data_IF_981421529483
#
_entry.id   IF_981421529483
#
_cell.length_a   1.000
_cell.length_b   1.000
_cell.length_c   1.000
_cell.angle_alpha   90.00
_cell.angle_beta   90.00
_cell.angle_gamma   90.00
#
_symmetry.space_group_name_H-M   'P 1'
#
loop_
_entity.id
_entity.type
_entity.pdbx_description
1 polymer ?
#
# COMPACT_ATOMS: atom_id res chain seq x y z
N UNK A 1 -43.43 -31.86 -25.03
CA UNK A 1 -43.07 -30.29 -23.74
C UNK A 1 -41.71 -30.79 -22.97
N UNK A 2 -40.92 -30.77 -24.02
CA UNK A 2 -39.58 -30.59 -23.54
C UNK A 2 -38.82 -28.90 -23.59
N UNK A 3 -38.03 -29.00 -22.08
CA UNK A 3 -38.17 -27.02 -22.08
C UNK A 3 -36.32 -27.66 -22.42
N UNK A 4 -36.12 -26.53 -23.16
CA UNK A 4 -34.81 -25.95 -23.58
C UNK A 4 -34.19 -25.22 -22.17
N UNK A 5 -33.14 -25.86 -21.87
CA UNK A 5 -32.17 -25.27 -20.60
C UNK A 5 -30.77 -24.85 -21.86
N UNK A 6 -30.91 -23.10 -21.98
CA UNK A 6 -29.93 -22.60 -22.39
C UNK A 6 -28.99 -21.93 -21.77
N UNK A 7 -28.10 -22.40 -21.33
CA UNK A 7 -26.26 -22.19 -20.98
C UNK A 7 -26.16 -20.21 -21.03
N UNK A 8 -25.71 -20.28 -19.70
CA UNK A 8 -25.24 -18.77 -19.51
C UNK A 8 -23.65 -19.39 -18.40
N UNK A 9 -22.31 -19.51 -19.43
CA UNK A 9 -21.43 -20.06 -19.12
C UNK A 9 -20.99 -18.61 -18.29
N UNK A 10 -20.35 -18.18 -17.28
CA UNK A 10 -19.49 -17.31 -16.63
C UNK A 10 -18.28 -17.16 -17.16
N UNK A 11 -18.23 -15.97 -17.00
CA UNK A 11 -16.95 -15.44 -18.50
C UNK A 11 -15.75 -13.90 -17.45
N UNK A 12 -16.30 -13.77 -16.12
CA UNK A 12 -15.93 -12.82 -15.21
C UNK A 12 -14.80 -13.15 -13.83
N UNK A 13 -14.46 -14.55 -13.91
CA UNK A 13 -13.79 -14.78 -12.92
C UNK A 13 -12.30 -14.80 -13.22
N UNK A 14 -11.63 -15.06 -14.34
CA UNK A 14 -10.38 -15.13 -15.04
C UNK A 14 -9.40 -14.05 -14.47
N UNK A 15 -10.02 -12.31 -14.77
CA UNK A 15 -9.53 -11.14 -14.53
C UNK A 15 -9.44 -10.90 -13.32
N UNK A 16 -10.25 -11.09 -12.59
CA UNK A 16 -10.18 -10.81 -11.03
C UNK A 16 -9.20 -11.51 -10.23
N UNK A 17 -9.17 -12.98 -10.46
CA UNK A 17 -8.33 -13.76 -9.59
C UNK A 17 -6.53 -13.33 -10.71
N UNK A 18 -6.87 -13.30 -11.86
CA UNK A 18 -5.30 -12.88 -12.25
C UNK A 18 -4.86 -11.32 -11.49
N UNK A 19 -5.59 -10.75 -11.15
CA UNK A 19 -5.40 -9.76 -10.48
C UNK A 19 -4.99 -9.70 -9.32
N UNK A 20 -5.88 -10.86 -8.20
CA UNK A 20 -5.78 -11.35 -6.70
C UNK A 20 -4.38 -11.65 -6.66
N UNK A 21 -3.78 -13.05 -7.62
CA UNK A 21 -2.44 -13.32 -7.64
C UNK A 21 -1.21 -12.38 -7.99
N UNK A 22 -1.52 -11.35 -8.59
CA UNK A 22 -0.51 -10.39 -8.91
C UNK A 22 -0.54 -9.37 -7.70
N UNK A 23 -1.28 -9.16 -6.97
CA UNK A 23 -1.02 -8.74 -5.15
C UNK A 23 -0.91 -9.17 -4.88
N UNK A 24 -0.82 -10.09 -4.24
CA UNK A 24 -0.08 -11.20 -3.09
C UNK A 24 1.60 -11.36 -3.83
N UNK A 25 1.59 -11.68 -4.97
CA UNK A 25 2.91 -12.10 -5.57
C UNK A 25 4.16 -10.80 -5.20
N UNK A 26 3.47 -9.86 -5.42
CA UNK A 26 4.84 -8.99 -5.35
C UNK A 26 5.13 -8.24 -3.78
N UNK A 27 4.26 -8.13 -3.01
CA UNK A 27 4.48 -7.90 -1.28
C UNK A 27 5.43 -9.53 -0.96
N UNK A 28 5.16 -10.65 -1.52
CA UNK A 28 5.69 -11.86 -1.32
C UNK A 28 6.83 -12.03 -1.94
N UNK A 29 7.24 -11.46 -2.87
CA UNK A 29 8.52 -11.83 -3.68
C UNK A 29 9.48 -10.27 -3.02
N UNK A 30 9.14 -9.13 -2.75
CA UNK A 30 9.67 -8.58 -2.12
C UNK A 30 10.31 -9.02 -0.50
N UNK A 31 9.46 -9.62 -0.23
CA UNK A 31 9.89 -10.45 1.25
C UNK A 31 10.87 -11.45 0.89
N UNK A 32 10.88 -12.36 -0.32
CA UNK A 32 12.02 -13.38 -0.45
C UNK A 32 13.28 -12.53 -1.36
N UNK A 33 12.85 -11.63 -1.67
CA UNK A 33 14.32 -10.75 -2.01
C UNK A 33 14.74 -9.82 -1.05
N UNK A 34 14.42 -9.58 -0.24
CA UNK A 34 15.03 -8.98 0.87
C UNK A 34 15.34 -10.08 1.89
N UNK A 35 14.87 -11.23 2.35
CA UNK A 35 15.79 -12.08 3.09
C UNK A 35 17.38 -12.35 2.02
N UNK A 36 17.15 -12.77 0.91
CA UNK A 36 18.69 -13.10 0.09
C UNK A 36 19.17 -11.69 0.01
N UNK A 37 18.52 -10.96 0.07
CA UNK A 37 19.95 -9.52 -0.14
C UNK A 37 20.51 -9.43 1.29
N UNK A 38 19.84 -9.74 2.60
CA UNK A 38 20.21 -10.03 4.29
C UNK A 38 21.15 -11.35 4.21
N UNK A 39 20.97 -12.30 3.32
CA UNK A 39 21.76 -13.11 3.81
C UNK A 39 23.47 -13.15 2.94
N UNK A 40 23.23 -12.08 1.58
CA UNK A 40 24.34 -11.83 0.61
C UNK A 40 24.82 -10.87 1.34
N UNK A 41 24.49 -10.06 2.07
CA UNK A 41 25.07 -8.96 3.40
C UNK A 41 25.91 -9.71 4.26
N UNK A 42 24.99 -10.85 4.70
CA UNK A 42 25.99 -11.28 5.71
C UNK A 42 27.05 -12.62 5.45
N UNK A 43 26.70 -12.83 4.66
CA UNK A 43 28.13 -13.47 4.04
C UNK A 43 29.01 -12.91 3.37
N UNK A 44 28.83 -11.91 2.39
CA UNK A 44 29.99 -10.63 2.30
C UNK A 44 30.95 -10.31 3.79
N UNK A 45 30.04 -9.96 4.41
CA UNK A 45 30.74 -10.03 5.77
C UNK A 45 31.44 -10.44 6.44
N UNK A 46 30.78 -11.93 6.09
CA UNK A 46 31.72 -12.95 7.00
C UNK A 46 33.01 -13.00 6.12
N UNK A 47 32.91 -12.99 4.69
CA UNK A 47 34.28 -12.80 4.22
C UNK A 47 34.90 -11.68 4.12
N UNK A 48 34.54 -10.34 4.46
CA UNK A 48 35.58 -9.17 4.80
C UNK A 48 35.94 -9.33 6.00
N UNK A 49 35.36 -10.08 7.41
CA UNK A 49 35.80 -9.74 8.26
C UNK A 49 36.71 -11.76 8.96
N UNK A 50 36.93 -12.43 7.64
CA UNK A 50 37.87 -13.50 7.75
C UNK A 50 39.27 -13.43 8.52
N UNK A 51 40.09 -12.23 8.61
CA UNK A 51 40.87 -11.62 9.12
C UNK A 51 40.93 -11.22 10.67
N UNK A 52 39.61 -10.69 10.82
CA UNK A 52 39.25 -9.69 12.09
C UNK A 52 38.53 -10.39 12.90
N UNK A 53 39.31 -11.71 13.69
CA UNK A 53 37.89 -12.79 14.65
C UNK A 53 37.51 -11.55 15.93
N UNK A 54 38.60 -10.91 16.52
CA UNK A 54 37.92 -9.78 17.85
C UNK A 54 36.52 -9.24 16.95
N UNK A 55 36.64 -8.45 15.84
CA UNK A 55 35.85 -7.83 15.42
C UNK A 55 34.23 -8.63 15.12
N UNK A 56 34.62 -9.63 14.84
CA UNK A 56 33.45 -10.24 14.20
C UNK A 56 32.53 -10.55 15.37
N UNK A 57 32.54 -10.66 16.50
CA UNK A 57 32.00 -11.07 17.44
C UNK A 57 31.43 -9.53 18.23
N UNK A 58 31.72 -8.63 18.09
CA UNK A 58 31.57 -7.19 18.10
C UNK A 58 30.08 -6.90 16.97
N UNK A 59 30.52 -7.46 15.92
CA UNK A 59 29.53 -6.90 15.15
C UNK A 59 28.10 -8.25 14.99
N UNK A 60 28.42 -9.42 15.48
CA UNK A 60 27.50 -9.86 15.80
C UNK A 60 26.37 -9.16 16.79
N UNK A 61 26.73 -8.61 18.24
CA UNK A 61 26.26 -8.03 19.25
C UNK A 61 25.45 -7.05 19.06
N UNK A 62 26.11 -6.40 18.08
CA UNK A 62 25.41 -4.95 17.58
C UNK A 62 24.61 -5.30 16.64
N UNK A 63 24.42 -6.67 15.92
CA UNK A 63 23.62 -7.23 15.22
C UNK A 63 22.22 -7.33 16.13
N UNK A 64 22.65 -8.26 17.11
CA UNK A 64 21.08 -8.80 18.09
C UNK A 64 20.66 -7.43 18.90
N UNK A 65 21.65 -6.78 18.88
CA UNK A 65 21.52 -5.39 19.56
C UNK A 65 20.30 -4.51 19.07
N UNK A 66 20.35 -4.62 17.59
CA UNK A 66 19.81 -3.80 16.71
C UNK A 66 18.53 -4.77 16.52
N UNK A 67 18.65 -5.59 16.68
CA UNK A 67 17.09 -6.75 15.85
C UNK A 67 15.83 -6.31 17.29
N UNK A 68 16.78 -7.00 18.19
CA UNK A 68 15.87 -6.66 19.84
C UNK A 68 15.43 -5.30 20.01
N UNK A 69 16.02 -4.20 19.90
CA UNK A 69 15.96 -2.78 19.97
C UNK A 69 14.44 -2.45 18.80
N UNK A 70 15.37 -2.57 17.19
CA UNK A 70 14.23 -2.34 15.81
C UNK A 70 12.78 -3.11 16.65
N UNK A 71 12.52 -4.57 16.89
CA UNK A 71 11.76 -5.40 17.26
C UNK A 71 10.79 -4.60 18.30
N UNK A 72 11.50 -4.41 19.17
CA UNK A 72 10.39 -3.50 20.27
C UNK A 72 10.12 -2.49 20.00
N UNK A 73 10.83 -1.14 19.34
CA UNK A 73 10.24 -0.07 18.69
C UNK A 73 9.11 0.02 17.55
N UNK A 74 8.89 -1.17 16.74
CA UNK A 74 8.15 -1.41 15.63
C UNK A 74 7.01 -1.87 16.59
N UNK A 75 7.28 -2.84 17.66
CA UNK A 75 5.75 -3.39 18.55
C UNK A 75 5.70 -2.13 18.87
N UNK A 76 5.96 -1.28 19.78
CA UNK A 76 5.35 0.22 20.89
C UNK A 76 4.51 0.90 19.73
N UNK A 77 5.28 0.75 18.32
CA UNK A 77 4.98 1.35 17.21
C UNK A 77 3.34 0.93 17.13
N UNK A 78 3.78 -0.48 16.51
CA UNK A 78 2.42 -0.89 15.84
C UNK A 78 1.19 -0.79 17.19
N UNK A 79 1.30 -1.33 18.67
CA UNK A 79 0.76 -1.18 19.89
C UNK A 79 -0.13 0.31 20.00
N UNK A 80 0.92 1.47 19.73
CA UNK A 80 0.19 2.53 19.46
C UNK A 80 -0.86 2.78 18.50
N UNK A 81 -0.48 2.74 17.70
CA UNK A 81 -1.69 3.02 16.48
C UNK A 81 -2.73 1.93 16.89
N UNK A 82 -2.85 0.78 16.90
CA UNK A 82 -3.58 -0.29 17.65
C UNK A 82 -4.40 1.26 18.88
N UNK A 83 -4.25 1.53 19.71
CA UNK A 83 -4.10 2.32 20.43
C UNK A 83 -5.64 3.39 19.52
N UNK A 84 -4.46 4.10 19.12
CA UNK A 84 -4.98 5.52 18.52
C UNK A 84 -6.21 4.91 17.68
N UNK A 85 -5.76 4.08 16.87
CA UNK A 85 -7.54 3.55 15.64
C UNK A 85 -8.37 2.69 16.32
N UNK A 86 -8.41 2.88 17.82
CA UNK A 86 -9.29 1.72 18.12
C UNK A 86 -11.09 1.98 17.97
N UNK A 87 -11.35 3.42 17.61
CA UNK A 87 -13.01 3.88 17.39
C UNK A 87 -12.77 3.77 15.79
N UNK A 88 -11.27 3.31 14.29
CA UNK A 88 -11.41 3.33 13.00
C UNK A 88 -12.34 2.70 12.01
N UNK A 89 -12.92 2.42 11.56
CA UNK A 89 -13.14 1.37 10.80
C UNK A 89 -12.38 1.15 9.85
N UNK A 90 -13.00 -0.92 10.23
CA UNK A 90 -11.22 -1.97 9.36
C UNK A 90 -10.72 -1.48 8.31
N UNK A 91 -11.70 -1.09 7.60
CA UNK A 91 -11.57 -0.58 6.43
C UNK A 91 -9.65 0.72 6.26
N UNK A 92 -10.04 1.66 7.24
CA UNK A 92 -9.62 2.86 7.79
C UNK A 92 -8.95 2.36 8.60
N UNK A 93 -8.47 1.83 9.80
CA UNK A 93 -7.63 0.90 10.65
C UNK A 93 -6.39 0.24 9.25
N UNK A 94 -6.77 -0.55 8.23
CA UNK A 94 -6.02 -1.83 7.49
C UNK A 94 -5.30 -0.45 6.40
N UNK A 95 -5.70 0.56 5.37
CA UNK A 95 -5.01 1.46 5.22
C UNK A 95 -4.04 2.54 6.26
N UNK A 96 -4.54 2.56 7.10
CA UNK A 96 -3.29 3.03 8.24
C UNK A 96 -1.95 2.37 8.14
N UNK A 97 -2.88 0.93 8.62
CA UNK A 97 -1.34 -0.40 8.91
C UNK A 97 -0.58 -0.07 7.94
N UNK A 98 -0.98 -0.33 6.52
CA UNK A 98 -0.44 -0.61 5.02
C UNK A 98 0.32 0.64 4.76
N UNK A 99 -0.27 1.60 5.43
CA UNK A 99 0.31 3.05 4.81
C UNK A 99 1.45 3.06 5.91
N UNK A 100 1.60 3.01 6.69
CA UNK A 100 2.76 3.11 7.81
C UNK A 100 4.01 1.56 7.83
N UNK A 101 3.55 0.57 7.51
CA UNK A 101 4.24 -0.35 7.20
C UNK A 101 5.57 -0.09 5.58
N UNK A 102 4.46 -0.02 4.80
CA UNK A 102 5.34 0.20 2.96
C UNK A 102 6.35 1.47 3.02
N UNK A 103 5.42 2.58 4.31
CA UNK A 103 6.37 4.01 4.02
C UNK A 103 7.35 3.65 5.41
N UNK A 104 7.59 3.05 6.27
CA UNK A 104 8.28 2.47 6.81
C UNK A 104 10.18 1.59 6.12
N UNK A 105 9.44 1.01 5.45
CA UNK A 105 10.18 -0.10 4.43
C UNK A 105 10.93 0.63 3.65
N UNK A 106 10.13 1.94 2.42
CA UNK A 106 10.97 2.84 1.81
C UNK A 106 11.58 3.52 2.37
N UNK A 107 11.51 3.93 3.77
CA UNK A 107 12.84 5.03 4.59
C UNK A 107 14.05 3.89 4.63
N UNK A 108 13.67 2.70 4.86
CA UNK A 108 14.79 2.20 5.43
C UNK A 108 15.65 1.58 4.46
N UNK A 109 15.11 2.03 3.02
CA UNK A 109 15.71 1.83 1.35
C UNK A 109 16.70 2.86 1.38
N UNK A 110 15.61 4.19 1.89
CA UNK A 110 16.60 5.40 1.38
C UNK A 110 17.80 5.46 2.54
N UNK A 111 17.84 4.83 3.50
CA UNK A 111 19.14 4.67 4.49
C UNK A 111 19.74 4.19 4.02
N UNK A 112 20.07 3.61 3.13
CA UNK A 112 20.87 2.28 2.62
C UNK A 112 21.53 3.05 1.40
N UNK A 113 20.76 3.92 0.61
CA UNK A 113 20.79 4.47 -0.64
C UNK A 113 21.86 5.79 -0.03
N UNK A 114 21.51 6.50 0.71
CA UNK A 114 22.53 7.77 1.10
C UNK A 114 23.51 7.57 1.81
N UNK A 115 23.45 6.25 2.79
CA UNK A 115 24.38 6.23 3.07
C UNK A 115 25.22 5.51 2.66
N UNK A 116 25.18 5.09 1.76
CA UNK A 116 26.19 4.23 0.31
C UNK A 116 26.58 5.64 -0.45
N UNK A 117 26.04 6.97 -0.35
CA UNK A 117 27.14 7.67 -0.60
C UNK A 117 27.97 8.73 0.36
N UNK A 118 27.42 8.66 0.77
CA UNK A 118 28.36 9.38 2.36
C UNK A 118 29.37 8.50 2.74
N UNK A 119 29.02 7.18 2.97
CA UNK A 119 30.52 6.08 3.71
C UNK A 119 30.93 5.55 2.51
N UNK A 120 30.50 5.56 1.25
CA UNK A 120 31.23 4.21 0.04
C UNK A 120 31.63 3.12 0.50
N UNK A 121 32.93 2.86 0.88
CA UNK A 121 33.77 1.60 0.82
C UNK A 121 33.83 1.56 2.34
N UNK A 122 33.01 2.18 3.47
CA UNK A 122 33.33 1.69 4.57
C UNK A 122 32.41 0.53 5.67
N UNK A 123 33.55 0.29 6.24
CA UNK A 123 32.86 -1.34 6.60
C UNK A 123 31.78 -0.99 7.57
N UNK A 124 31.25 0.47 8.14
CA UNK A 124 29.69 0.86 8.52
C UNK A 124 28.88 0.56 7.45
N UNK A 125 28.94 0.65 6.27
CA UNK A 125 27.80 0.82 5.19
C UNK A 125 27.15 -0.94 5.30
N UNK A 126 28.12 -2.00 6.10
CA UNK A 126 27.40 -3.30 5.70
C UNK A 126 26.48 -3.16 7.38
N UNK A 127 27.06 -2.54 8.45
CA UNK A 127 26.14 -2.66 9.49
C UNK A 127 24.82 -1.84 9.16
N UNK A 128 24.63 -1.09 8.66
CA UNK A 128 23.53 -0.25 8.33
C UNK A 128 22.46 -0.81 7.03
N UNK A 129 23.18 -1.53 6.56
CA UNK A 129 22.47 -2.32 4.99
C UNK A 129 21.87 -3.33 6.08
N UNK A 130 22.42 -4.09 7.08
CA UNK A 130 22.00 -5.09 7.91
C UNK A 130 21.17 -4.80 8.52
N UNK A 131 20.90 -3.66 9.61
CA UNK A 131 20.00 -2.87 10.46
C UNK A 131 18.61 -2.92 9.62
N UNK A 132 19.25 -1.81 8.39
CA UNK A 132 17.57 -1.78 7.65
C UNK A 132 16.88 -3.02 6.63
N UNK A 133 17.17 -3.91 6.44
CA UNK A 133 17.17 -5.13 5.88
C UNK A 133 16.18 -6.17 7.17
N UNK A 134 17.01 -6.07 8.21
CA UNK A 134 16.19 -6.30 9.77
C UNK A 134 15.06 -5.84 9.99
N UNK A 135 15.00 -4.44 9.88
CA UNK A 135 14.03 -3.67 10.00
C UNK A 135 12.97 -3.69 9.39
N UNK A 136 13.07 -3.91 7.81
CA UNK A 136 12.34 -3.84 6.54
C UNK A 136 11.24 -5.25 7.21
N UNK A 137 12.15 -6.85 7.00
CA UNK A 137 11.61 -7.28 7.49
C UNK A 137 10.62 -7.78 8.85
N UNK A 138 10.76 -7.20 9.80
CA UNK A 138 10.08 -6.88 11.02
C UNK A 138 8.89 -5.95 10.73
N UNK A 139 9.28 -5.24 9.96
CA UNK A 139 7.57 -3.94 9.53
C UNK A 139 7.59 -4.53 8.50
N UNK A 140 7.76 -5.42 7.72
CA UNK A 140 6.63 -6.65 6.97
C UNK A 140 6.06 -7.37 7.69
N UNK A 141 6.14 -7.92 8.47
CA UNK A 141 5.36 -9.22 9.43
C UNK A 141 4.62 -8.33 10.67
N UNK A 142 4.91 -7.10 11.08
CA UNK A 142 4.01 -5.88 11.89
C UNK A 142 3.01 -5.75 10.83
N UNK A 143 2.93 -5.08 10.25
CA UNK A 143 1.94 -4.47 9.34
C UNK A 143 1.30 -4.97 8.26
N UNK A 144 1.91 -5.70 7.96
CA UNK A 144 1.65 -6.59 6.07
C UNK A 144 1.07 -7.66 5.89
N UNK A 145 2.29 -8.77 6.66
CA UNK A 145 2.04 -9.90 6.47
C UNK A 145 0.13 -9.97 7.12
N UNK A 146 -0.33 -9.67 8.04
CA UNK A 146 -1.55 -10.37 8.52
C UNK A 146 -2.95 -9.62 7.81
N UNK A 147 -2.38 -8.50 6.77
CA UNK A 147 -3.47 -7.79 5.93
C UNK A 147 -3.48 -8.58 4.02
N UNK A 148 -2.40 -9.28 3.81
CA UNK A 148 -1.90 -9.67 2.77
C UNK A 148 -2.96 -10.84 2.24
N UNK A 149 -4.01 -11.29 3.40
CA UNK A 149 -4.53 -12.57 3.59
C UNK A 149 -6.20 -12.29 3.26
N UNK A 150 -6.64 -10.48 3.77
CA UNK A 150 -7.71 -10.36 4.06
C UNK A 150 -8.39 -8.93 3.38
N UNK A 151 -7.28 -7.94 2.54
CA UNK A 151 -7.70 -7.00 1.78
C UNK A 151 -6.65 -6.82 0.68
N UNK A 152 -7.73 -6.24 -0.34
CA UNK A 152 -6.85 -6.09 -1.56
C UNK A 152 -6.62 -5.08 -2.05
N UNK A 153 -6.08 -4.41 -2.82
CA UNK A 153 -5.45 -3.09 -2.69
C UNK A 153 -6.47 -2.76 -4.14
N UNK A 154 -7.01 -1.55 -4.25
CA UNK A 154 -7.86 -1.47 -5.52
C UNK A 154 -6.31 -0.97 -6.95
N UNK A 155 -7.07 -1.92 -8.02
CA UNK A 155 -6.50 -1.57 -8.95
C UNK A 155 -6.21 -0.04 -9.70
N UNK A 156 -5.51 0.18 -10.53
CA UNK A 156 -5.18 1.17 -10.64
C UNK A 156 -6.36 1.49 -11.93
N UNK A 157 -7.25 2.23 -12.08
CA UNK A 157 -7.91 2.64 -13.21
C UNK A 157 -8.01 4.41 -12.95
N UNK A 158 -7.55 5.18 -14.64
CA UNK A 158 -8.05 4.75 -15.49
C UNK A 158 -6.52 5.01 -16.49
N UNK A 159 -6.28 4.88 -17.56
CA UNK A 159 -4.63 4.68 -18.42
C UNK A 159 -3.85 5.87 -18.12
N UNK A 160 -4.65 7.19 -17.69
CA UNK A 160 -3.66 8.61 -17.87
C UNK A 160 -3.38 8.57 -16.60
N UNK A 161 -3.69 7.73 -15.18
CA UNK A 161 -3.32 8.23 -14.06
C UNK A 161 -2.05 7.06 -13.54
N UNK A 162 -2.30 6.15 -14.81
CA UNK A 162 -1.02 4.77 -14.07
C UNK A 162 0.19 5.22 -14.98
N UNK A 163 -0.04 5.55 -16.53
CA UNK A 163 1.11 6.46 -16.76
C UNK A 163 1.90 7.60 -16.16
N UNK A 164 1.50 8.17 -15.71
CA UNK A 164 2.25 9.03 -14.74
C UNK A 164 2.87 8.67 -13.11
N UNK A 165 2.42 7.81 -12.91
CA UNK A 165 2.61 7.19 -11.72
C UNK A 165 3.67 6.28 -12.41
N UNK A 166 3.69 5.59 -13.42
CA UNK A 166 5.09 4.94 -13.91
C UNK A 166 5.66 5.63 -14.23
N UNK A 167 5.72 6.72 -15.13
CA UNK A 167 6.61 7.94 -15.25
C UNK A 167 7.46 8.73 -13.80
N UNK A 168 6.39 9.05 -12.80
CA UNK A 168 7.37 9.69 -11.87
C UNK A 168 8.04 8.22 -11.12
N UNK A 169 7.65 7.08 -11.18
CA UNK A 169 8.30 5.59 -10.50
C UNK A 169 9.63 5.74 -11.59
N UNK A 170 9.52 5.73 -12.67
CA UNK A 170 10.54 5.57 -14.08
C UNK A 170 11.54 6.77 -13.28
N UNK A 171 11.46 7.90 -13.43
CA UNK A 171 12.27 8.85 -13.02
C UNK A 171 12.77 8.51 -11.76
N UNK A 172 12.07 8.90 -10.34
CA UNK A 172 12.72 8.33 -9.25
C UNK A 172 13.64 7.17 -9.40
N UNK A 173 12.81 6.21 -9.75
CA UNK A 173 13.51 4.67 -9.05
C UNK A 173 15.23 5.22 -10.71
N UNK A 174 14.53 5.75 -11.94
CA UNK A 174 16.37 5.77 -12.57
C UNK A 174 16.97 6.72 -11.75
N UNK A 175 16.66 7.57 -11.35
CA UNK A 175 17.31 8.87 -10.65
C UNK A 175 18.55 7.90 -9.52
N UNK A 176 17.24 7.40 -8.81
CA UNK A 176 18.04 6.16 -7.61
C UNK A 176 19.32 5.24 -8.48
N UNK A 177 18.83 4.73 -9.30
CA UNK A 177 19.70 3.07 -10.13
C UNK A 177 20.76 4.05 -11.05
N UNK A 178 20.64 5.47 -11.52
CA UNK A 178 21.83 6.14 -12.02
C UNK A 178 22.36 6.70 -10.76
N UNK A 179 22.05 7.33 -9.82
CA UNK A 179 23.14 7.83 -8.51
C UNK A 179 23.90 6.53 -8.08
N UNK A 180 23.18 5.82 -8.08
CA UNK A 180 23.86 3.91 -7.21
C UNK A 180 24.84 3.47 -8.14
N UNK A 181 24.49 3.52 -9.92
CA UNK A 181 25.40 3.65 -10.93
C UNK A 181 27.12 4.06 -11.11
N UNK A 182 26.74 5.39 -10.82
CA UNK A 182 27.44 6.88 -10.94
C UNK A 182 28.09 6.68 -9.90
N UNK A 183 27.91 6.85 -8.67
CA UNK A 183 28.90 6.34 -7.14
C UNK A 183 29.33 5.45 -6.99
N UNK A 184 28.85 4.08 -7.96
CA UNK A 184 29.38 2.86 -7.85
C UNK A 184 30.40 2.32 -8.68
N UNK A 185 29.83 2.85 -9.78
CA UNK A 185 30.43 2.67 -11.67
C UNK A 185 32.25 2.85 -11.24
N UNK A 186 32.66 3.77 -10.50
CA UNK A 186 34.22 4.05 -10.42
C UNK A 186 34.77 2.70 -9.52
N UNK A 187 34.44 1.50 -9.47
CA UNK A 187 34.94 1.03 -8.50
C UNK A 187 34.54 -1.19 -8.74
N UNK A 188 35.59 -1.24 -9.53
CA UNK A 188 35.13 -2.87 -9.94
C UNK A 188 35.23 -3.98 -8.77
N UNK A 189 35.25 -3.29 -7.65
CA UNK A 189 35.36 -4.46 -6.51
C UNK A 189 33.98 -4.79 -5.20
N UNK A 190 33.07 -4.08 -5.38
CA UNK A 190 32.24 -4.03 -4.26
C UNK A 190 30.94 -4.57 -4.75
N UNK A 191 29.89 -5.08 -3.24
CA UNK A 191 28.90 -5.67 -2.98
C UNK A 191 27.86 -5.48 -4.21
N UNK A 192 27.58 -6.85 -4.89
CA UNK A 192 26.01 -6.30 -5.38
C UNK A 192 24.96 -6.42 -4.81
N UNK A 193 25.11 -6.73 -3.26
CA UNK A 193 23.70 -6.73 -2.32
C UNK A 193 23.22 -5.42 -2.10
N UNK A 194 23.76 -4.10 -1.97
CA UNK A 194 23.23 -3.37 -2.05
C UNK A 194 22.90 -2.65 -3.23
N UNK A 195 23.44 -2.99 -4.32
CA UNK A 195 22.88 -2.14 -5.82
C UNK A 195 21.22 -2.95 -6.09
N UNK A 196 21.38 -4.78 -5.99
CA UNK A 196 20.43 -5.60 -5.73
C UNK A 196 18.95 -4.69 -4.84
N UNK A 197 19.33 -4.68 -3.61
CA UNK A 197 18.93 -3.84 -2.18
C UNK A 197 17.76 -2.81 -2.81
N UNK A 198 18.83 -2.06 -3.32
CA UNK A 198 18.13 -0.90 -3.79
C UNK A 198 17.09 -0.96 -5.25
N UNK A 199 17.12 -1.92 -6.05
CA UNK A 199 16.22 -2.35 -6.84
C UNK A 199 15.02 -2.96 -5.89
N UNK A 200 14.84 -3.87 -4.95
CA UNK A 200 14.09 -4.16 -3.98
C UNK A 200 13.17 -3.30 -3.51
N UNK A 201 13.53 -2.03 -3.06
CA UNK A 201 12.97 -1.28 -2.37
C UNK A 201 12.48 -0.02 -3.18
N UNK A 202 12.62 -0.28 -4.83
CA UNK A 202 11.44 0.31 -5.55
C UNK A 202 9.76 -0.38 -5.38
N UNK A 203 10.22 -1.60 -5.74
CA UNK A 203 8.97 -2.14 -5.52
C UNK A 203 7.83 -1.69 -4.18
N UNK A 204 8.48 -1.51 -3.01
CA UNK A 204 7.87 -0.94 -1.90
C UNK A 204 7.40 0.00 -2.22
N UNK A 205 8.21 1.14 -2.60
CA UNK A 205 7.97 2.33 -3.11
C UNK A 205 6.54 2.08 -4.14
N UNK A 206 6.46 1.44 -5.00
CA UNK A 206 5.25 1.20 -6.03
C UNK A 206 3.90 0.85 -5.27
N UNK A 207 4.45 0.19 -4.26
CA UNK A 207 3.19 -0.63 -3.07
C UNK A 207 2.54 0.43 -2.69
N UNK A 208 3.16 1.44 -1.52
CA UNK A 208 3.31 2.82 -0.90
C UNK A 208 2.06 3.57 -2.13
N UNK A 209 2.26 3.94 -3.59
CA UNK A 209 1.84 5.26 -4.22
C UNK A 209 0.59 4.46 -4.38
N UNK A 210 0.63 3.31 -4.56
CA UNK A 210 -0.69 2.19 -4.98
C UNK A 210 -2.27 2.57 -3.98
N UNK A 211 -1.60 2.40 -2.58
CA UNK A 211 -2.53 2.73 -1.23
C UNK A 211 -2.65 3.80 -0.92
N UNK A 212 -1.91 4.93 -1.42
CA UNK A 212 -2.04 5.88 -1.74
C UNK A 212 -3.25 6.66 -2.05
N UNK A 213 -3.39 6.18 -3.52
CA UNK A 213 -4.03 6.83 -4.76
C UNK A 213 -5.24 5.86 -5.11
N UNK A 214 -5.32 4.76 -5.02
CA UNK A 214 -5.88 3.53 -5.40
C UNK A 214 -6.78 3.59 -4.30
N UNK A 215 -6.53 3.30 -3.42
CA UNK A 215 -7.01 2.90 -2.09
C UNK A 215 -6.78 1.24 -1.76
N UNK A 216 -7.70 0.59 -0.65
CA UNK A 216 -8.16 -0.74 -0.04
C UNK A 216 -9.55 -0.93 0.01
N UNK A 217 -9.80 -2.36 -0.16
CA UNK A 217 -11.32 -3.03 -0.15
C UNK A 217 -10.57 -4.22 0.66
N UNK A 218 -11.85 -4.67 1.50
CA UNK A 218 -12.30 -5.92 2.32
C UNK A 218 -12.47 -7.38 1.45
N UNK A 219 -11.67 -8.47 0.99
CA UNK A 219 -12.14 -9.39 0.16
C UNK A 219 -13.30 -10.22 0.27
N UNK A 220 -13.83 -10.27 1.27
CA UNK A 220 -14.88 -10.58 1.67
C UNK A 220 -16.68 -9.68 1.23
N UNK A 221 -16.48 -8.84 0.43
CA UNK A 221 -17.35 -7.92 0.00
C UNK A 221 -17.61 -8.47 -1.22
N UNK A 222 -16.58 -9.27 -1.83
CA UNK A 222 -16.81 -9.84 -3.13
C UNK A 222 -17.90 -10.50 -3.37
N UNK A 223 -18.19 -11.65 -2.15
CA UNK A 223 -19.02 -12.99 -2.46
C UNK A 223 -20.35 -12.76 -1.83
N UNK A 224 -20.91 -11.59 -1.39
CA UNK A 224 -22.08 -11.18 -0.54
C UNK A 224 -23.08 -10.24 -1.91
N UNK A 225 -23.69 -10.62 -2.45
CA UNK A 225 -24.35 -9.70 -2.62
C UNK A 225 -25.85 -9.77 -1.93
N UNK A 226 -25.68 -9.31 -0.39
CA UNK A 226 -26.99 -9.07 0.52
C UNK A 226 -26.61 -7.67 1.12
N UNK A 227 -27.80 -7.05 1.54
CA UNK A 227 -27.78 -5.90 2.15
C UNK A 227 -26.88 -6.17 3.55
N UNK A 228 -26.08 -5.93 4.02
CA UNK A 228 -25.29 -6.10 5.03
C UNK A 228 -25.09 -4.55 5.57
N UNK A 229 -25.98 -4.23 6.55
CA UNK A 229 -25.12 -3.02 7.57
C UNK A 229 -23.99 -2.70 7.75
N UNK A 230 -23.30 -2.21 6.79
CA UNK A 230 -21.63 -2.21 7.63
C UNK A 230 -21.86 -0.72 8.08
N UNK A 231 -21.23 -0.57 10.02
CA UNK A 231 -21.49 0.25 10.52
C UNK A 231 -20.20 1.30 10.16
N UNK A 232 -20.27 1.93 8.56
CA UNK A 232 -19.84 2.86 8.21
C UNK A 232 -20.39 3.99 8.61
N UNK A 233 -19.82 4.90 9.71
CA UNK A 233 -20.30 5.86 10.42
C UNK A 233 -21.34 6.78 9.20
N UNK A 234 -22.52 6.59 9.18
CA UNK A 234 -23.50 7.18 8.40
C UNK A 234 -23.07 9.25 7.96
N UNK A 235 -22.48 9.24 8.30
CA UNK A 235 -21.91 10.96 8.43
C UNK A 235 -20.12 10.79 7.54
N UNK A 236 -19.79 9.56 7.06
CA UNK A 236 -18.63 9.50 6.42
C UNK A 236 -18.94 9.08 4.65
N UNK A 237 -18.03 9.25 3.93
CA UNK A 237 -18.22 9.24 2.43
C UNK A 237 -17.26 7.84 2.18
N UNK A 238 -18.07 6.90 1.71
CA UNK A 238 -17.56 5.10 1.57
C UNK A 238 -16.07 5.49 0.76
N UNK A 239 -16.37 6.31 0.11
CA UNK A 239 -14.77 6.56 -1.16
C UNK A 239 -13.55 7.24 -0.60
N UNK A 240 -13.64 7.85 -0.10
CA UNK A 240 -12.49 9.44 0.24
C UNK A 240 -12.28 8.81 1.70
N UNK A 241 -13.65 8.90 2.39
CA UNK A 241 -13.85 8.73 3.78
C UNK A 241 -13.65 9.49 4.83
N UNK A 242 -13.79 10.77 4.24
CA UNK A 242 -13.83 12.20 4.89
C UNK A 242 -15.55 11.97 5.69
N UNK A 243 -15.54 12.72 6.50
CA UNK A 243 -17.00 13.36 7.07
C UNK A 243 -17.60 13.99 6.12
N UNK A 244 -18.46 14.18 6.06
CA UNK A 244 -19.78 14.98 5.13
C UNK A 244 -19.60 16.30 5.98
N UNK A 245 -19.51 17.48 5.33
CA UNK A 245 -19.72 18.82 5.60
C UNK A 245 -20.31 19.42 4.72
N UNK A 246 -19.89 20.69 4.49
CA UNK A 246 -20.52 21.96 3.59
C UNK A 246 -19.24 22.02 2.65
N UNK A 247 -17.93 21.04 2.52
CA UNK A 247 -16.81 20.74 1.87
C UNK A 247 -17.20 19.57 1.37
N UNK A 248 -17.26 18.75 2.29
CA UNK A 248 -17.62 17.27 1.48
C UNK A 248 -18.67 16.90 1.37
N UNK A 249 -19.49 17.50 0.27
CA UNK A 249 -21.05 17.51 0.42
C UNK A 249 -21.58 15.99 -0.20
N UNK A 250 -22.29 15.47 0.72
CA UNK A 250 -22.78 14.12 0.28
C UNK A 250 -24.10 14.26 -0.55
N UNK A 251 -24.02 13.56 -1.96
CA UNK A 251 -24.88 12.97 -2.61
C UNK A 251 -25.41 11.82 -2.88
N UNK A 252 -26.56 11.53 -3.45
CA UNK A 252 -27.31 10.17 -3.43
C UNK A 252 -27.17 9.68 -5.15
N UNK A 253 -26.91 9.16 -5.27
CA UNK A 253 -26.69 8.23 -6.62
C UNK A 253 -28.55 7.60 -6.61
N UNK A 254 -29.15 8.19 -7.62
CA UNK A 254 -30.64 7.65 -7.52
C UNK A 254 -30.98 6.34 -8.03
N UNK A 255 -30.04 5.97 -8.79
CA UNK A 255 -30.17 4.47 -9.37
C UNK A 255 -29.91 3.11 -7.90
N UNK A 256 -29.52 3.76 -6.79
CA UNK A 256 -29.61 2.66 -5.60
C UNK A 256 -29.97 3.48 -4.91
N UNK A 257 -29.85 4.39 -4.01
CA UNK A 257 -30.32 5.24 -3.00
C UNK A 257 -28.64 5.20 -2.04
N UNK A 258 -27.16 5.10 -2.59
CA UNK A 258 -26.07 5.42 -1.69
C UNK A 258 -25.89 6.55 -2.06
N UNK A 259 -25.15 7.08 -1.15
CA UNK A 259 -24.49 8.16 -0.68
C UNK A 259 -23.14 7.90 -0.55
N UNK A 260 -22.75 9.06 -1.67
CA UNK A 260 -20.96 9.43 -1.67
C UNK A 260 -20.51 10.77 -1.80
N UNK A 261 -19.65 11.74 -1.51
CA UNK A 261 -19.19 13.17 -1.70
C UNK A 261 -18.87 13.46 -3.20
N UNK A 262 -19.50 14.50 -3.40
CA UNK A 262 -19.67 15.08 -5.18
C UNK A 262 -18.29 14.97 -5.64
N UNK A 263 -16.88 15.09 -4.69
CA UNK A 263 -15.62 15.08 -5.28
C UNK A 263 -15.66 13.43 -5.77
N UNK A 264 -15.48 12.66 -5.02
CA UNK A 264 -15.56 11.45 -5.23
C UNK A 264 -17.07 10.84 -6.55
N UNK A 265 -18.02 10.95 -7.06
CA UNK A 265 -18.91 10.57 -7.87
C UNK A 265 -18.36 10.67 -9.05
N UNK A 266 -17.16 12.44 -8.96
CA UNK A 266 -17.03 12.88 -9.79
C UNK A 266 -15.91 12.31 -10.12
N UNK A 267 -14.81 11.19 -9.84
CA UNK A 267 -13.95 10.56 -9.52
C UNK A 267 -14.09 9.26 -10.24
N UNK A 268 -15.84 8.73 -9.92
CA UNK A 268 -16.09 7.54 -10.35
C UNK A 268 -16.47 6.86 -11.53
N UNK A 269 -16.06 5.90 -12.62
CA UNK A 269 -15.88 5.53 -13.84
C UNK A 269 -17.40 6.10 -13.89
N UNK A 270 -17.22 6.68 -15.36
CA UNK A 270 -18.48 7.06 -16.02
C UNK A 270 -18.57 7.08 -17.42
N UNK A 271 -19.04 7.00 -18.33
CA UNK A 271 -19.79 7.65 -19.41
C UNK A 271 -20.14 8.44 -19.58
N UNK A 272 -20.29 9.36 -20.46
CA UNK A 272 -20.75 11.00 -20.65
C UNK A 272 -22.11 11.40 -19.62
N UNK A 273 -22.89 10.51 -19.58
CA UNK A 273 -24.09 10.31 -18.52
C UNK A 273 -24.63 9.54 -17.69
N UNK A 274 -23.17 8.57 -17.32
CA UNK A 274 -23.75 7.70 -16.45
C UNK A 274 -22.67 6.94 -15.61
N UNK A 275 -23.41 7.08 -14.24
CA UNK A 275 -21.97 6.30 -13.14
C UNK A 275 -22.26 5.06 -12.53
N UNK A 276 -21.34 4.59 -12.45
CA UNK A 276 -21.75 3.14 -11.79
C UNK A 276 -21.17 3.20 -10.11
N UNK A 277 -22.68 2.65 -9.14
CA UNK A 277 -22.53 2.71 -7.89
C UNK A 277 -20.96 1.74 -7.58
N UNK A 278 -20.02 2.03 -6.41
CA UNK A 278 -18.97 1.66 -5.89
C UNK A 278 -19.48 0.36 -5.19
N UNK A 279 -20.51 0.46 -4.54
CA UNK A 279 -21.44 -0.32 -3.63
C UNK A 279 -22.05 -1.31 -4.34
N UNK A 280 -23.07 -1.61 -5.16
CA UNK A 280 -24.10 -2.39 -5.97
C UNK A 280 -23.64 -2.38 -7.28
N UNK A 281 -23.16 -2.04 -7.65
CA UNK A 281 -22.88 -1.24 -9.18
C UNK A 281 -24.09 -0.97 -9.73
N UNK A 282 -24.94 -0.76 -9.38
CA UNK A 282 -25.90 0.08 -10.07
C UNK A 282 -25.49 1.27 -10.78
N UNK A 283 -26.25 1.59 -12.22
CA UNK A 283 -25.93 2.35 -12.97
C UNK A 283 -26.76 3.95 -12.28
N UNK A 284 -26.51 5.09 -12.31
CA UNK A 284 -27.34 6.36 -11.94
C UNK A 284 -26.96 7.33 -12.87
N UNK A 285 -27.83 7.65 -13.65
CA UNK A 285 -27.99 8.62 -14.71
C UNK A 285 -27.75 10.10 -14.04
N UNK A 286 -26.66 10.84 -14.54
CA UNK A 286 -25.94 11.77 -14.06
C UNK A 286 -26.97 13.24 -15.33
N UNK A 287 -27.88 13.84 -14.10
CA UNK A 287 -28.30 15.31 -15.06
C UNK A 287 -27.01 15.98 -16.18
N UNK A 288 -27.07 16.11 -17.50
CA UNK A 288 -26.34 16.81 -17.74
C UNK A 288 -24.52 16.49 -18.13
N UNK A 289 -24.69 14.97 -17.13
CA UNK A 289 -23.00 14.39 -16.98
C UNK A 289 -22.34 15.05 -15.69
N UNK A 290 -23.26 16.51 -14.77
CA UNK A 290 -22.67 16.66 -13.91
C UNK A 290 -23.32 16.00 -12.10
N UNK A 291 -22.51 15.50 -11.81
CA UNK A 291 -22.30 15.37 -9.97
C UNK A 291 -23.29 16.28 -9.36
N UNK A 292 -22.72 17.65 -9.47
CA UNK A 292 -23.04 18.29 -8.73
C UNK A 292 -24.72 18.74 -8.71
N UNK A 293 -25.52 17.84 -9.79
CA UNK A 293 -27.23 18.28 -10.02
C UNK A 293 -27.68 16.49 -9.33
N UNK A 294 -26.70 15.93 -8.76
CA UNK A 294 -27.80 14.75 -8.46
C UNK A 294 -27.79 15.17 -6.74
N UNK A 295 -29.14 15.02 -6.09
CA UNK A 295 -29.85 15.11 -4.79
C UNK A 295 -28.61 15.11 -3.30
N UNK A 296 -28.44 16.37 -3.03
CA UNK A 296 -27.91 16.23 -1.77
C UNK A 296 -28.51 15.49 -0.80
N UNK A 297 -27.54 14.46 -0.12
CA UNK A 297 -28.58 13.93 1.34
C UNK A 297 -28.88 14.34 2.63
N UNK A 298 -29.55 15.39 2.81
CA UNK A 298 -29.49 16.43 3.71
C UNK A 298 -30.03 15.68 4.80
N UNK A 299 -30.19 14.45 5.01
CA UNK A 299 -30.44 13.75 6.05
C UNK A 299 -29.53 13.22 6.81
N UNK A 300 -28.34 13.53 6.01
CA UNK A 300 -26.72 12.72 6.71
C UNK A 300 -26.35 14.21 7.35
N UNK A 301 -26.37 15.35 6.38
CA UNK A 301 -26.35 16.62 6.79
C UNK A 301 -26.28 17.43 8.13
N UNK A 302 -27.49 16.97 8.30
CA UNK A 302 -28.43 17.37 9.70
C UNK A 302 -28.34 16.50 10.80
N UNK A 303 -27.82 14.88 10.14
CA UNK A 303 -27.12 14.00 11.58
C UNK A 303 -26.06 14.61 12.05
N UNK A 304 -25.36 14.85 11.31
CA UNK A 304 -23.86 15.43 11.38
C UNK A 304 -23.98 16.69 12.30
N UNK A 305 -24.84 18.04 11.89
CA UNK A 305 -24.98 18.85 12.56
C UNK A 305 -25.35 18.75 14.04
N UNK A 306 -26.34 17.82 14.25
CA UNK A 306 -26.88 17.24 15.95
C UNK A 306 -25.77 16.71 16.47
N UNK A 307 -25.11 15.71 15.73
CA UNK A 307 -23.84 15.47 16.84
C UNK A 307 -22.96 16.69 17.11
N UNK A 308 -22.61 18.00 16.39
CA UNK A 308 -21.60 18.73 16.87
C UNK A 308 -22.44 19.66 17.80
N UNK A 309 -24.00 19.49 18.13
CA UNK A 309 -24.14 20.72 19.28
C UNK A 309 -24.48 19.99 20.16
#
# INVERSE_FOLDING_TARGET
MAVAMHSARGSGNNSDQRNIGIQIAIPFFYFVCNVYNLVNVFTYWKYVMKYHYHKTYVFIGIGIASILTASLIFWLVKKLCQKCFKELSGLKKCKMELLIGYSGMSICGYVISVSAIIFQKHHFLLLIAFISFISSIIIWFLFIAEHLLNYEVLGPEPRGRRNYFAVVFFIVGLAECFLTTHFFGSFSKHNPAVFVGSICFLLVKTELVSIIFNGVLLENTSRISDPVNYSSNASDCNICLLQYSNLVIPRILIGCGHTFCEICIRKLPRTLERVSCPLCRNITLLPCGRPDLLPKNYTVMDMIQERNL
#
